data_IF_008324105357
#
_entry.id   IF_008324105357
#
_cell.length_a   1.000
_cell.length_b   1.000
_cell.length_c   1.000
_cell.angle_alpha   90.00
_cell.angle_beta   90.00
_cell.angle_gamma   90.00
#
_symmetry.space_group_name_H-M   'P 1'
#
loop_
_entity.id
_entity.type
_entity.pdbx_description
1 polymer ?
#
# COMPACT_ATOMS: atom_id res chain seq x y z
N UNK A 1 -4.83 22.82 43.86
CA UNK A 1 -3.61 22.60 43.14
C UNK A 1 -3.89 21.58 41.94
N UNK A 2 -4.94 22.62 41.03
CA UNK A 2 -4.63 21.28 39.83
C UNK A 2 -3.91 21.14 39.13
N UNK A 3 -2.73 20.35 39.01
CA UNK A 3 -1.94 20.48 38.44
C UNK A 3 -2.38 20.26 37.02
N UNK A 4 -1.97 21.16 35.91
CA UNK A 4 -1.85 21.10 34.67
C UNK A 4 -1.49 20.16 33.66
N UNK A 5 -2.73 19.50 33.02
CA UNK A 5 -2.18 18.27 32.90
C UNK A 5 -1.78 18.42 31.45
N UNK A 6 -0.36 17.72 30.93
CA UNK A 6 0.25 17.65 29.34
C UNK A 6 -0.71 17.89 28.32
N UNK A 7 -0.60 18.90 27.53
CA UNK A 7 -1.64 19.19 26.30
C UNK A 7 -1.60 17.61 25.43
N UNK A 8 -2.56 18.15 24.76
CA UNK A 8 -2.85 16.86 24.00
C UNK A 8 -1.70 17.06 22.63
N UNK A 9 -1.06 17.78 22.26
CA UNK A 9 -0.35 17.96 21.12
C UNK A 9 1.71 17.64 21.86
N UNK A 10 1.24 17.63 23.08
CA UNK A 10 2.81 17.04 23.40
C UNK A 10 2.55 15.77 23.54
N UNK A 11 1.83 15.29 23.86
CA UNK A 11 1.38 13.65 23.84
C UNK A 11 1.39 13.28 23.01
N UNK A 12 0.54 13.67 21.98
CA UNK A 12 0.78 13.38 20.47
C UNK A 12 2.14 13.13 20.22
N UNK A 13 3.24 14.61 20.13
CA UNK A 13 4.41 14.90 19.79
C UNK A 13 5.51 13.88 20.38
N UNK A 14 5.52 13.27 21.51
CA UNK A 14 6.08 12.48 22.58
C UNK A 14 5.48 10.94 22.02
N UNK A 15 4.61 10.71 21.81
CA UNK A 15 4.39 9.13 21.49
C UNK A 15 5.02 8.84 19.84
N UNK A 16 4.72 10.05 18.80
CA UNK A 16 5.42 10.06 17.10
C UNK A 16 6.94 9.87 18.04
N UNK A 17 7.45 10.60 18.45
CA UNK A 17 9.14 10.40 18.99
C UNK A 17 8.93 9.13 19.53
N UNK A 18 8.57 8.25 20.44
CA UNK A 18 8.48 6.98 21.05
C UNK A 18 8.69 5.98 19.14
N UNK A 19 7.37 6.19 18.81
CA UNK A 19 7.53 5.11 17.85
C UNK A 19 8.88 5.61 16.50
N UNK A 20 9.15 6.77 16.66
CA UNK A 20 10.19 6.86 15.79
C UNK A 20 11.56 6.29 16.47
N UNK A 21 11.91 6.55 17.71
CA UNK A 21 12.86 5.65 18.31
C UNK A 21 12.94 4.10 18.21
N UNK A 22 11.76 3.47 18.49
CA UNK A 22 11.29 2.12 18.67
C UNK A 22 11.40 1.11 17.48
N UNK A 23 11.46 2.71 16.06
CA UNK A 23 11.61 2.26 14.82
C UNK A 23 13.12 1.82 14.60
N UNK A 24 13.66 2.58 14.85
CA UNK A 24 15.37 2.94 14.68
C UNK A 24 16.08 1.16 15.75
N UNK A 25 15.67 1.34 16.54
CA UNK A 25 15.63 0.25 17.59
C UNK A 25 15.60 -1.33 16.67
N UNK A 26 13.91 -1.38 16.31
CA UNK A 26 13.58 -2.47 15.57
C UNK A 26 14.67 -2.56 14.09
N UNK A 27 14.95 -1.80 13.47
CA UNK A 27 16.17 -1.25 12.31
C UNK A 27 17.72 -1.76 12.47
N UNK A 28 18.12 -1.17 13.84
CA UNK A 28 19.09 -2.00 14.28
C UNK A 28 19.21 -3.52 14.86
N UNK A 29 17.97 -3.90 15.21
CA UNK A 29 17.60 -5.38 16.06
C UNK A 29 17.80 -6.28 14.62
N UNK A 30 17.32 -5.91 13.81
CA UNK A 30 16.78 -6.64 12.35
C UNK A 30 18.51 -6.78 11.72
N UNK A 31 19.43 -5.82 11.37
CA UNK A 31 20.57 -5.72 11.27
C UNK A 31 21.67 -6.71 12.17
N UNK A 32 21.41 -6.94 13.17
CA UNK A 32 22.38 -7.30 14.20
C UNK A 32 21.76 -8.88 13.90
N UNK A 33 20.97 -9.35 13.97
CA UNK A 33 20.35 -10.37 13.91
C UNK A 33 20.91 -10.99 12.49
N UNK A 34 20.73 -10.36 11.76
CA UNK A 34 22.08 -11.05 10.35
C UNK A 34 23.59 -10.94 10.68
N UNK A 35 24.08 -10.05 11.35
CA UNK A 35 25.49 -10.63 11.39
C UNK A 35 25.35 -11.91 12.26
N UNK A 36 24.66 -11.58 13.68
CA UNK A 36 25.08 -12.84 14.30
C UNK A 36 24.46 -14.58 13.88
N UNK A 37 23.35 -14.23 12.90
CA UNK A 37 23.61 -15.80 11.75
C UNK A 37 24.35 -15.62 11.25
N UNK A 38 24.89 -14.70 10.30
CA UNK A 38 26.45 -15.07 9.40
C UNK A 38 27.39 -15.27 10.38
N UNK A 39 27.75 -14.79 12.04
CA UNK A 39 28.73 -15.31 12.49
C UNK A 39 28.80 -16.83 13.04
N UNK A 40 27.07 -17.12 13.24
CA UNK A 40 27.11 -18.13 13.65
C UNK A 40 27.55 -19.27 12.95
N UNK A 41 26.80 -19.18 11.14
CA UNK A 41 27.36 -19.86 10.18
C UNK A 41 28.71 -20.12 10.15
N UNK A 42 29.24 -19.02 9.88
CA UNK A 42 30.78 -19.28 9.91
C UNK A 42 31.50 -20.20 10.47
N UNK A 43 31.18 -20.24 12.61
CA UNK A 43 31.78 -21.29 13.20
C UNK A 43 31.29 -22.52 13.14
N UNK A 44 29.76 -22.53 12.83
CA UNK A 44 29.39 -24.43 12.60
C UNK A 44 29.31 -24.51 11.38
N UNK A 45 29.54 -24.11 10.16
CA UNK A 45 29.85 -24.33 8.80
C UNK A 45 30.56 -23.61 7.58
N UNK A 46 31.83 -23.82 8.37
CA UNK A 46 32.61 -22.76 7.94
C UNK A 46 33.21 -23.77 6.29
N UNK A 47 33.50 -22.71 5.13
CA UNK A 47 33.63 -22.72 4.08
C UNK A 47 34.19 -23.78 3.50
N UNK A 48 34.15 -24.78 3.00
CA UNK A 48 34.65 -26.24 2.82
C UNK A 48 36.07 -26.87 2.06
N UNK A 49 36.75 -26.68 3.08
CA UNK A 49 38.30 -27.58 2.79
C UNK A 49 38.05 -28.62 2.18
N UNK A 50 38.88 -28.48 1.21
CA UNK A 50 39.24 -30.01 -0.11
C UNK A 50 40.30 -30.30 0.39
N UNK A 51 40.48 -31.72 1.09
CA UNK A 51 42.01 -32.59 1.46
C UNK A 51 42.48 -32.79 0.12
N UNK A 52 43.61 -33.22 -0.28
CA UNK A 52 44.78 -33.40 -1.05
C UNK A 52 44.34 -34.97 -0.96
N UNK A 53 44.35 -36.10 -0.57
CA UNK A 53 43.92 -37.22 -0.83
C UNK A 53 43.15 -37.94 -0.92
N UNK A 54 43.04 -38.84 -1.32
CA UNK A 54 41.54 -39.76 -1.78
C UNK A 54 41.00 -40.10 -0.42
N UNK A 55 41.97 -41.07 0.22
CA UNK A 55 41.55 -41.59 1.79
C UNK A 55 40.61 -40.50 2.53
N UNK A 56 41.69 -39.35 2.97
CA UNK A 56 41.47 -38.33 3.98
C UNK A 56 39.20 -37.67 2.74
N UNK A 57 39.26 -37.38 1.60
CA UNK A 57 38.51 -37.54 1.10
C UNK A 57 36.81 -37.90 1.13
N UNK A 58 37.62 -39.41 1.09
CA UNK A 58 36.61 -40.34 1.60
C UNK A 58 35.81 -39.89 2.80
N UNK A 59 36.85 -40.20 3.66
CA UNK A 59 36.99 -39.83 5.42
C UNK A 59 35.78 -38.56 5.80
N UNK A 60 35.90 -37.36 4.85
CA UNK A 60 35.13 -36.05 4.86
C UNK A 60 33.43 -36.74 4.32
N UNK A 61 33.57 -37.16 3.19
CA UNK A 61 32.55 -37.11 2.87
C UNK A 61 31.26 -37.97 3.88
N UNK A 62 32.03 -39.63 5.02
CA UNK A 62 30.90 -39.98 5.80
C UNK A 62 31.32 -38.96 6.72
N UNK A 63 31.83 -38.04 7.39
CA UNK A 63 31.68 -36.81 8.46
C UNK A 63 30.16 -36.67 8.25
N UNK A 64 30.35 -35.71 6.87
CA UNK A 64 30.06 -34.87 6.89
C UNK A 64 28.17 -35.57 6.71
N UNK A 65 28.00 -36.78 5.56
CA UNK A 65 26.68 -37.25 5.26
C UNK A 65 26.26 -37.84 7.44
N UNK A 66 27.03 -38.05 8.39
CA UNK A 66 26.53 -38.52 9.69
C UNK A 66 26.27 -36.77 10.42
N UNK A 67 26.98 -35.96 9.95
CA UNK A 67 26.62 -34.31 10.88
C UNK A 67 25.14 -34.48 9.65
N UNK A 68 24.92 -34.46 8.66
CA UNK A 68 23.65 -34.08 8.46
C UNK A 68 22.27 -34.66 8.47
N UNK A 69 22.73 -36.16 9.21
CA UNK A 69 21.50 -36.64 9.95
C UNK A 69 21.01 -36.59 10.98
N UNK A 70 22.29 -35.90 11.73
CA UNK A 70 22.08 -35.48 13.16
C UNK A 70 21.43 -33.68 12.76
N UNK A 71 21.61 -33.24 12.12
CA UNK A 71 21.79 -31.97 12.03
C UNK A 71 19.64 -31.65 11.48
N UNK A 72 19.53 -32.89 10.68
CA UNK A 72 18.01 -32.47 10.28
C UNK A 72 17.11 -33.08 11.67
N UNK A 73 17.11 -34.00 12.13
CA UNK A 73 17.17 -34.43 13.64
C UNK A 73 16.93 -33.10 14.57
N UNK A 74 18.14 -32.52 14.16
CA UNK A 74 17.62 -31.34 15.36
C UNK A 74 16.95 -30.34 14.77
N UNK A 75 17.04 -29.97 13.47
CA UNK A 75 16.26 -28.99 12.54
C UNK A 75 14.80 -29.57 13.16
N UNK A 76 14.41 -31.00 12.78
CA UNK A 76 13.19 -31.39 12.91
C UNK A 76 12.34 -30.90 14.57
N UNK A 77 13.28 -31.36 15.57
CA UNK A 77 13.08 -31.04 17.02
C UNK A 77 12.60 -29.90 17.13
N UNK A 78 13.64 -28.67 16.86
CA UNK A 78 13.06 -27.35 16.29
C UNK A 78 12.11 -26.78 16.08
N UNK A 79 11.76 -27.36 14.86
CA UNK A 79 10.52 -27.38 14.12
C UNK A 79 9.31 -27.41 15.00
N UNK A 80 9.63 -29.03 15.30
CA UNK A 80 8.43 -29.54 16.33
C UNK A 80 7.46 -28.26 17.63
N UNK A 81 9.52 -27.90 18.28
CA UNK A 81 9.34 -27.10 19.17
C UNK A 81 8.39 -25.53 18.68
N UNK A 82 8.95 -24.82 17.74
CA UNK A 82 8.13 -23.83 16.99
C UNK A 82 6.64 -24.16 16.65
N UNK A 83 6.25 -25.01 15.81
CA UNK A 83 4.84 -25.52 15.80
C UNK A 83 3.86 -25.78 16.51
N UNK A 84 4.75 -25.94 17.97
CA UNK A 84 4.26 -26.07 19.60
C UNK A 84 3.65 -24.50 19.78
N UNK A 85 4.45 -23.90 19.99
CA UNK A 85 4.62 -22.54 20.20
C UNK A 85 3.80 -21.94 19.94
N UNK A 86 3.54 -21.77 18.15
CA UNK A 86 2.19 -20.85 17.35
C UNK A 86 1.00 -21.58 17.73
N UNK A 87 0.67 -22.93 17.99
CA UNK A 87 -0.50 -23.33 18.00
C UNK A 87 -0.97 -22.72 19.77
N UNK A 88 0.13 -22.90 20.32
CA UNK A 88 -0.32 -22.06 21.66
C UNK A 88 -0.48 -20.15 21.50
N UNK A 89 0.19 -19.33 20.63
CA UNK A 89 -0.04 -18.72 20.83
C UNK A 89 -1.35 -18.09 19.84
N UNK A 90 -1.62 -18.90 18.98
CA UNK A 90 -3.10 -19.23 18.20
C UNK A 90 -4.27 -19.20 19.25
N UNK A 91 -4.41 -20.24 19.88
CA UNK A 91 -4.88 -20.32 21.08
C UNK A 91 -5.51 -19.57 22.10
N UNK A 92 -4.12 -18.55 22.13
CA UNK A 92 -4.47 -17.31 22.98
C UNK A 92 -4.73 -16.26 22.28
N UNK A 93 -4.30 -15.89 21.42
CA UNK A 93 -5.27 -15.33 20.37
C UNK A 93 -6.35 -15.06 20.26
N UNK A 94 -6.94 -16.44 20.09
CA UNK A 94 -8.29 -16.79 20.21
C UNK A 94 -8.93 -16.45 21.57
N UNK A 95 -8.49 -16.76 22.80
CA UNK A 95 -9.32 -17.05 24.32
C UNK A 95 -9.16 -15.24 24.31
N UNK A 96 -8.38 -14.12 24.00
CA UNK A 96 -8.28 -13.04 24.00
C UNK A 96 -9.11 -12.24 23.29
N UNK A 97 -9.73 -12.76 22.03
CA UNK A 97 -10.84 -12.11 21.30
C UNK A 97 -11.84 -12.52 21.70
N UNK A 98 -12.18 -13.50 22.41
CA UNK A 98 -13.30 -14.36 23.01
C UNK A 98 -13.72 -13.11 24.70
N UNK A 99 -12.19 -13.37 25.40
CA UNK A 99 -12.16 -11.94 26.69
C UNK A 99 -12.69 -10.89 26.54
N UNK A 100 -12.16 -10.48 25.26
CA UNK A 100 -12.92 -8.85 24.67
C UNK A 100 -14.02 -8.46 24.30
N UNK A 101 -14.39 -10.13 24.06
CA UNK A 101 -16.51 -10.29 23.39
C UNK A 101 -16.08 -9.76 22.20
N UNK A 102 -16.51 -11.45 21.52
CA UNK A 102 -16.86 -11.17 19.89
C UNK A 102 -17.51 -10.31 19.37
N UNK A 103 -18.32 -10.04 20.06
CA UNK A 103 -19.54 -8.32 19.81
C UNK A 103 -18.36 -7.43 20.56
N UNK A 104 -17.68 -6.71 20.12
CA UNK A 104 -17.11 -5.23 20.35
C UNK A 104 -19.08 -4.69 21.00
N UNK A 105 -19.39 -4.47 21.99
CA UNK A 105 -20.56 -3.72 22.73
C UNK A 105 -20.43 -2.11 21.75
N UNK A 106 -21.18 -2.14 21.19
CA UNK A 106 -21.48 -0.36 20.31
C UNK A 106 -21.09 0.17 21.23
N UNK A 107 -20.40 0.99 21.21
CA UNK A 107 -19.80 1.98 22.08
C UNK A 107 -21.47 3.06 22.17
N UNK A 108 -22.44 3.08 22.63
CA UNK A 108 -23.42 4.00 22.79
C UNK A 108 -22.81 5.55 22.54
N UNK A 109 -22.65 5.96 21.15
CA UNK A 109 -22.14 7.41 20.46
C UNK A 109 -23.53 8.45 20.85
N UNK A 110 -22.92 9.19 22.24
CA UNK A 110 -24.06 10.01 22.08
C UNK A 110 -23.73 11.37 21.18
N UNK A 111 -24.82 10.85 20.29
CA UNK A 111 -24.85 11.58 19.11
C UNK A 111 -25.34 12.80 19.49
N UNK A 112 -24.46 14.36 19.35
CA UNK A 112 -24.68 15.42 19.26
C UNK A 112 -25.67 15.95 18.13
N UNK A 113 -26.08 16.89 17.76
CA UNK A 113 -27.14 17.46 16.44
C UNK A 113 -25.53 17.87 15.51
N UNK A 114 -25.62 16.87 14.67
CA UNK A 114 -24.38 17.82 13.90
C UNK A 114 -24.31 19.10 13.47
N UNK A 115 -23.31 19.90 13.14
CA UNK A 115 -23.55 20.93 12.82
C UNK A 115 -24.36 21.56 11.37
N UNK A 116 -24.40 20.75 10.35
CA UNK A 116 -25.69 20.73 9.35
C UNK A 116 -26.84 20.76 10.11
N UNK A 117 -27.20 19.89 10.84
CA UNK A 117 -28.89 19.70 11.24
C UNK A 117 -28.59 20.62 12.34
N UNK A 118 -27.53 21.27 12.76
CA UNK A 118 -27.72 22.20 13.88
C UNK A 118 -28.12 24.27 13.09
N UNK A 119 -27.16 24.22 12.08
CA UNK A 119 -27.52 24.95 11.03
C UNK A 119 -29.02 25.16 10.33
N UNK A 120 -29.25 24.07 9.78
CA UNK A 120 -30.98 23.82 8.40
C UNK A 120 -31.96 24.33 10.38
N UNK A 121 -31.74 23.69 11.33
CA UNK A 121 -32.79 24.13 12.13
C UNK A 121 -32.14 25.74 12.82
N UNK A 122 -31.64 26.59 12.28
CA UNK A 122 -31.15 28.06 13.23
C UNK A 122 -31.38 28.86 12.04
N UNK A 123 -31.12 28.39 10.56
CA UNK A 123 -30.73 29.32 9.64
C UNK A 123 -32.10 28.70 8.54
N UNK A 124 -32.82 27.63 8.67
CA UNK A 124 -33.74 27.32 7.67
C UNK A 124 -33.31 26.95 6.15
N UNK A 125 -33.84 26.48 5.33
CA UNK A 125 -33.85 26.54 4.04
C UNK A 125 -32.73 27.13 2.97
N UNK A 126 -32.23 28.73 3.55
CA UNK A 126 -32.31 29.84 2.83
C UNK A 126 -30.03 29.22 3.20
N UNK A 127 -29.35 28.68 3.91
CA UNK A 127 -28.03 28.20 4.04
C UNK A 127 -27.95 26.81 4.27
N UNK A 128 -28.54 25.83 2.88
CA UNK A 128 -28.25 24.31 2.74
C UNK A 128 -26.58 24.22 1.91
N UNK A 129 -25.79 24.53 2.87
CA UNK A 129 -24.45 24.15 1.93
C UNK A 129 -23.98 23.17 2.86
N UNK A 130 -24.69 22.00 1.77
CA UNK A 130 -24.34 20.55 2.07
C UNK A 130 -22.22 20.58 2.06
N UNK A 131 -21.35 20.54 3.19
CA UNK A 131 -20.36 20.10 3.47
C UNK A 131 -20.18 18.59 2.76
N UNK A 132 -21.08 18.18 1.61
CA UNK A 132 -20.34 17.03 0.75
C UNK A 132 -19.11 17.60 0.01
N UNK A 133 -18.17 16.79 0.40
CA UNK A 133 -16.72 17.28 -0.53
C UNK A 133 -17.48 16.75 -2.28
N UNK A 134 -18.02 15.56 -1.84
CA UNK A 134 -18.59 15.05 -3.62
C UNK A 134 -19.33 15.93 -4.20
N UNK A 135 -20.14 16.65 -3.62
CA UNK A 135 -21.06 17.89 -4.83
C UNK A 135 -20.28 18.97 -5.28
N UNK A 136 -18.79 19.24 -4.61
CA UNK A 136 -18.72 20.35 -5.54
C UNK A 136 -17.24 19.92 -6.15
N UNK A 137 -17.27 18.64 -6.63
CA UNK A 137 -16.91 18.18 -7.89
C UNK A 137 -17.61 18.20 -9.37
N UNK A 138 -17.10 18.36 -10.09
CA UNK A 138 -17.80 18.83 -11.18
C UNK A 138 -18.49 17.56 -11.92
N UNK A 139 -19.47 17.38 -12.37
CA UNK A 139 -19.76 15.85 -13.16
C UNK A 139 -19.90 16.20 -14.58
N UNK A 140 -18.96 15.54 -14.97
CA UNK A 140 -18.61 15.71 -16.42
C UNK A 140 -20.20 15.71 -16.85
N UNK A 141 -20.64 16.65 -17.43
CA UNK A 141 -21.91 16.75 -18.03
C UNK A 141 -21.90 15.67 -19.80
N UNK A 142 -22.30 14.58 -19.99
CA UNK A 142 -22.43 13.95 -20.87
C UNK A 142 -23.89 14.72 -21.30
N UNK A 143 -23.61 15.75 -21.96
CA UNK A 143 -24.72 16.56 -22.77
C UNK A 143 -25.05 15.56 -23.81
N UNK A 144 -26.30 14.89 -23.97
CA UNK A 144 -26.75 14.53 -25.23
C UNK A 144 -27.34 16.03 -25.55
N UNK A 145 -26.86 16.23 -26.98
CA UNK A 145 -26.96 17.38 -27.40
C UNK A 145 -27.48 16.61 -28.68
N UNK A 146 -29.15 16.62 -28.66
CA UNK A 146 -30.09 16.68 -29.78
C UNK A 146 -29.95 17.96 -30.21
N UNK A 147 -29.98 18.40 -31.30
CA UNK A 147 -29.60 19.32 -32.00
C UNK A 147 -28.60 19.93 -32.86
N UNK A 148 -27.84 19.73 -33.65
CA UNK A 148 -27.52 20.11 -34.89
C UNK A 148 -26.38 18.99 -35.67
N UNK A 149 -26.98 18.10 -36.27
CA UNK A 149 -26.26 17.01 -37.55
C UNK A 149 -25.75 17.67 -38.51
N UNK A 150 -25.82 18.68 -38.58
CA UNK A 150 -25.51 19.79 -39.92
C UNK A 150 -23.82 20.60 -39.72
N UNK A 151 -23.18 20.29 -38.58
CA UNK A 151 -21.87 20.99 -38.53
C UNK A 151 -20.93 20.09 -37.84
N UNK A 152 -20.97 19.02 -38.99
CA UNK A 152 -19.85 17.92 -38.71
C UNK A 152 -19.80 17.70 -39.93
N UNK A 153 -19.14 18.44 -40.79
CA UNK A 153 -19.14 18.68 -42.26
C UNK A 153 -18.46 17.71 -43.04
N UNK A 154 -18.66 16.65 -44.03
CA UNK A 154 -17.98 15.75 -44.58
C UNK A 154 -16.55 16.12 -45.52
N UNK A 155 -15.80 15.53 -44.63
CA UNK A 155 -14.05 15.61 -45.27
C UNK A 155 -13.99 15.22 -46.82
N UNK A 156 -15.19 14.69 -47.58
CA UNK A 156 -14.35 15.07 -48.73
C UNK A 156 -14.18 15.84 -49.93
N UNK A 157 -13.18 16.79 -49.71
CA UNK A 157 -12.48 17.65 -50.50
C UNK A 157 -12.57 17.21 -51.75
N UNK A 158 -13.65 17.66 -52.67
CA UNK A 158 -13.88 17.76 -54.16
C UNK A 158 -12.76 17.96 -54.77
N UNK A 159 -11.29 17.36 -54.89
CA UNK A 159 -10.70 17.85 -55.97
C UNK A 159 -10.85 18.21 -57.26
N UNK A 160 -11.19 19.27 -57.66
CA UNK A 160 -10.79 20.22 -59.38
C UNK A 160 -9.94 19.30 -60.04
N UNK A 161 -10.25 18.41 -60.36
CA UNK A 161 -9.15 18.19 -61.20
C UNK A 161 -8.90 19.05 -62.46
N UNK A 162 -8.57 19.76 -62.83
CA UNK A 162 -8.14 20.67 -63.81
C UNK A 162 -7.76 19.89 -65.06
N UNK A 163 -8.21 19.23 -65.49
CA UNK A 163 -8.48 17.92 -66.76
C UNK A 163 -9.60 18.59 -67.48
N UNK A 164 -8.32 19.64 -68.22
CA UNK A 164 -9.03 20.18 -69.81
C UNK A 164 -8.93 22.04 -69.71
N UNK A 165 -9.06 22.35 -69.24
CA UNK A 165 -8.31 24.11 -69.14
C UNK A 165 -6.95 24.24 -69.76
N UNK A 166 -6.63 23.72 -71.08
CA UNK A 166 -5.61 23.78 -72.09
C UNK A 166 -5.67 25.16 -73.29
N UNK A 167 -6.45 26.10 -72.91
CA UNK A 167 -6.74 27.42 -73.91
C UNK A 167 -6.37 28.44 -72.71
N UNK A 168 -5.66 29.79 -73.11
CA UNK A 168 -5.09 30.71 -73.09
C UNK A 168 -6.70 31.55 -72.54
N UNK A 169 -7.16 31.70 -71.54
CA UNK A 169 -8.20 32.43 -70.52
C UNK A 169 -7.95 33.77 -71.22
N UNK A 170 -8.64 34.64 -72.16
CA UNK A 170 -8.65 35.92 -72.48
C UNK A 170 -9.75 36.70 -71.01
N UNK A 171 -8.48 37.52 -70.26
CA UNK A 171 -9.18 38.32 -69.27
C UNK A 171 -9.34 40.07 -69.93
N UNK A 172 -10.43 40.38 -70.30
CA UNK A 172 -10.98 41.98 -70.50
C UNK A 172 -11.02 42.70 -69.39
N UNK A 173 -9.86 43.13 -69.41
CA UNK A 173 -10.45 44.46 -67.98
C UNK A 173 -11.56 45.57 -68.59
N UNK A 174 -12.44 45.57 -67.74
CA UNK A 174 -13.18 46.74 -67.97
C UNK A 174 -13.74 47.78 -67.27
N UNK A 175 -12.90 48.71 -67.12
CA UNK A 175 -13.30 49.87 -65.36
C UNK A 175 -14.09 50.60 -66.56
N UNK A 176 -15.42 50.83 -65.62
CA UNK A 176 -16.59 51.72 -65.33
C UNK A 176 -17.89 51.39 -64.46
#
# INVERSE_FOLDING_TARGET
MSEKKMTSSRRHHLKSLVLSISKGILEKESIQVKVDKENYMSENCPPLSLPGSTQELQELCKKLHQQIDKVDEERYDLEAKVAKSNKEIEDLKIKVVDLQGKFKKPALKKVRMSADAMLQALLGSKHKVSMDLRANLKQVKKEVKEESAEQVGDWRKNIEDKAGMDGRKKMFESEA
#
